data_IF_888725513975
#
_entry.id   IF_888725513975
#
_cell.length_a   1.000
_cell.length_b   1.000
_cell.length_c   1.000
_cell.angle_alpha   90.00
_cell.angle_beta   90.00
_cell.angle_gamma   90.00
#
_symmetry.space_group_name_H-M   'P 1'
#
loop_
_entity.id
_entity.type
_entity.pdbx_description
1 polymer ?
#
# COMPACT_ATOMS: atom_id res chain seq x y z
N UNK A 1 -19.71 -11.29 44.93
CA UNK A 1 -19.81 -9.56 44.90
C UNK A 1 -18.20 -8.96 44.48
N UNK A 2 -17.94 -8.46 43.79
CA UNK A 2 -16.27 -8.19 43.46
C UNK A 2 -15.92 -6.74 43.63
N UNK A 3 -14.92 -6.32 44.44
CA UNK A 3 -15.01 -5.15 45.36
C UNK A 3 -14.19 -4.59 43.63
N UNK A 4 -14.24 -3.46 43.50
CA UNK A 4 -13.46 -2.39 42.59
C UNK A 4 -12.40 -2.19 43.19
N UNK A 5 -11.08 -2.74 41.93
CA UNK A 5 -9.57 -2.79 42.62
C UNK A 5 -9.30 -1.21 42.54
N UNK A 6 -10.14 -0.65 41.92
CA UNK A 6 -9.50 1.07 42.24
C UNK A 6 -10.29 1.77 43.10
N UNK A 7 -12.01 1.70 43.31
CA UNK A 7 -12.40 2.64 43.95
C UNK A 7 -13.13 1.90 45.42
N UNK A 8 -12.85 0.69 45.31
CA UNK A 8 -13.26 -0.22 46.88
C UNK A 8 -14.67 -0.46 46.77
N UNK A 9 -15.73 -0.24 45.37
CA UNK A 9 -16.83 -0.37 45.76
C UNK A 9 -17.16 -1.78 45.76
N UNK A 10 -18.11 -2.69 46.32
CA UNK A 10 -18.62 -3.66 45.90
C UNK A 10 -19.80 -3.63 44.91
N UNK A 11 -19.78 -4.68 43.85
CA UNK A 11 -20.40 -4.39 42.48
C UNK A 11 -21.30 -5.62 42.42
N UNK A 12 -22.46 -5.89 41.40
CA UNK A 12 -22.86 -7.13 41.61
C UNK A 12 -21.99 -8.34 40.35
N UNK A 13 -22.52 -9.45 40.97
CA UNK A 13 -21.45 -10.34 40.44
C UNK A 13 -21.12 -10.53 38.93
N UNK A 14 -22.64 -10.13 37.96
CA UNK A 14 -22.74 -9.84 36.67
C UNK A 14 -22.46 -8.58 36.28
N UNK A 15 -21.88 -7.77 36.73
CA UNK A 15 -20.95 -6.24 36.45
C UNK A 15 -20.05 -6.71 35.75
N UNK A 16 -20.06 -6.18 34.39
CA UNK A 16 -18.98 -5.60 33.67
C UNK A 16 -17.88 -4.43 33.75
N UNK A 17 -18.35 -3.45 34.63
CA UNK A 17 -17.82 -1.86 34.94
C UNK A 17 -18.22 -1.81 36.55
N UNK A 18 -17.25 -0.84 37.27
CA UNK A 18 -17.97 -0.43 38.19
C UNK A 18 -18.98 0.75 38.10
N UNK A 19 -20.06 0.63 39.02
CA UNK A 19 -21.00 1.65 38.99
C UNK A 19 -20.49 3.14 39.17
N UNK A 20 -19.53 3.24 40.09
CA UNK A 20 -19.11 4.13 40.66
C UNK A 20 -17.82 5.05 39.38
N UNK A 21 -16.82 4.24 39.26
CA UNK A 21 -15.73 4.69 38.32
C UNK A 21 -15.49 4.27 37.37
N UNK A 22 -16.37 3.40 36.46
CA UNK A 22 -16.83 2.64 35.22
C UNK A 22 -14.94 2.03 35.21
N UNK A 23 -14.31 1.03 36.14
CA UNK A 23 -13.56 0.36 35.57
C UNK A 23 -14.07 -0.84 35.70
N UNK A 24 -13.26 -1.66 34.54
CA UNK A 24 -13.29 -3.25 34.18
C UNK A 24 -13.50 -3.88 35.46
N UNK A 25 -14.47 -4.62 35.58
CA UNK A 25 -14.41 -5.61 36.82
C UNK A 25 -14.41 -7.00 35.78
N UNK A 26 -14.13 -6.88 35.24
CA UNK A 26 -13.83 -8.64 34.35
C UNK A 26 -12.40 -8.40 33.92
N UNK A 27 -11.38 -8.73 34.48
CA UNK A 27 -9.87 -8.99 34.00
C UNK A 27 -9.95 -9.97 33.88
N UNK A 28 -9.24 -10.84 32.63
CA UNK A 28 -8.37 -11.84 32.48
C UNK A 28 -9.38 -13.06 31.45
N UNK A 29 -9.91 -12.95 30.60
CA UNK A 29 -10.74 -13.41 29.89
C UNK A 29 -10.68 -12.60 28.02
N UNK A 30 -9.22 -12.24 27.91
CA UNK A 30 -9.31 -11.34 26.68
C UNK A 30 -8.86 -12.90 25.43
N UNK A 31 -10.06 -13.04 24.68
CA UNK A 31 -10.29 -13.69 23.63
C UNK A 31 -8.77 -13.71 23.06
N UNK A 32 -8.03 -15.07 22.57
CA UNK A 32 -7.20 -15.20 21.97
C UNK A 32 -6.73 -14.04 20.84
N UNK A 33 -7.88 -13.83 20.45
CA UNK A 33 -8.39 -12.59 19.46
C UNK A 33 -7.71 -10.90 19.62
N UNK A 34 -8.57 -11.18 20.32
CA UNK A 34 -8.26 -9.40 21.36
C UNK A 34 -6.79 -9.59 22.17
N UNK A 35 -6.46 -10.41 22.41
CA UNK A 35 -4.41 -10.75 22.66
C UNK A 35 -3.87 -10.78 21.71
N UNK A 36 -4.21 -10.91 20.60
CA UNK A 36 -3.72 -10.77 19.36
C UNK A 36 -3.90 -9.24 19.04
N UNK A 37 -4.86 -8.60 19.29
CA UNK A 37 -4.97 -7.03 18.57
C UNK A 37 -4.58 -5.99 19.84
N UNK A 38 -4.04 -6.52 20.81
CA UNK A 38 -3.42 -5.68 22.06
C UNK A 38 -2.13 -5.95 21.20
N UNK A 39 -1.55 -6.96 21.05
CA UNK A 39 0.23 -7.39 20.70
C UNK A 39 0.19 -6.37 19.40
N UNK A 40 -0.80 -6.28 18.66
CA UNK A 40 -0.75 -5.34 17.46
C UNK A 40 -0.56 -4.17 17.47
N UNK A 41 -1.47 -3.63 18.04
CA UNK A 41 -1.62 -2.40 18.57
C UNK A 41 -0.36 -1.36 19.76
N UNK A 42 -0.32 -2.56 20.66
CA UNK A 42 1.41 -2.21 20.90
C UNK A 42 2.33 -2.58 20.55
N UNK A 43 2.83 -3.10 19.46
CA UNK A 43 3.75 -3.24 18.28
C UNK A 43 3.84 -2.27 17.74
N UNK A 44 2.29 -1.63 17.06
CA UNK A 44 2.54 -0.57 16.24
C UNK A 44 3.01 1.25 16.86
N UNK A 45 2.48 0.75 18.39
CA UNK A 45 3.09 1.85 19.38
C UNK A 45 4.23 2.49 19.09
N UNK A 46 4.73 0.85 19.83
CA UNK A 46 6.64 0.60 19.73
C UNK A 46 7.16 1.41 18.69
N UNK A 47 6.68 0.94 17.28
CA UNK A 47 7.16 1.13 15.55
C UNK A 47 7.22 2.61 15.29
N UNK A 48 5.45 3.37 15.96
CA UNK A 48 5.56 4.66 15.81
C UNK A 48 6.56 5.64 16.34
N UNK A 49 7.21 5.29 18.10
CA UNK A 49 7.50 5.57 18.53
C UNK A 49 9.27 6.02 18.10
N UNK A 50 10.20 4.56 18.06
CA UNK A 50 10.57 4.49 17.17
C UNK A 50 11.22 5.14 15.80
N UNK A 51 9.84 5.30 14.84
CA UNK A 51 10.13 6.21 13.88
C UNK A 51 10.05 7.48 14.23
N UNK A 52 9.69 8.03 15.36
CA UNK A 52 9.41 9.51 15.87
C UNK A 52 10.87 10.03 16.83
N UNK A 53 11.36 9.15 17.57
CA UNK A 53 12.24 9.08 17.75
C UNK A 53 14.04 9.19 16.54
N UNK A 54 13.89 8.11 15.64
CA UNK A 54 14.57 8.37 14.70
C UNK A 54 14.48 9.50 13.80
N UNK A 55 13.27 10.18 13.65
CA UNK A 55 12.84 11.17 12.92
C UNK A 55 13.86 12.95 13.81
N UNK A 56 13.49 12.77 15.29
CA UNK A 56 13.61 13.77 16.12
C UNK A 56 15.14 13.91 16.09
N UNK A 57 15.72 12.42 16.33
CA UNK A 57 17.41 12.24 16.19
C UNK A 57 18.20 12.37 14.91
N UNK A 58 17.57 12.33 13.98
CA UNK A 58 17.71 12.70 12.50
C UNK A 58 17.47 14.50 12.34
N UNK A 59 16.29 15.18 12.98
CA UNK A 59 16.07 16.54 12.70
C UNK A 59 17.77 17.09 13.47
N UNK A 60 18.00 16.80 14.72
CA UNK A 60 18.79 17.45 15.43
C UNK A 60 20.12 17.50 15.26
N UNK A 61 20.80 16.33 14.37
CA UNK A 61 21.97 16.10 13.42
C UNK A 61 21.94 16.81 12.28
N UNK A 62 20.63 17.73 12.02
CA UNK A 62 20.63 18.53 10.53
C UNK A 62 21.64 20.02 10.65
N UNK A 63 21.99 20.37 11.25
CA UNK A 63 22.65 21.78 11.91
C UNK A 63 23.99 21.39 11.60
N UNK A 64 25.14 20.20 11.18
CA UNK A 64 26.23 20.16 11.45
C UNK A 64 27.04 19.81 10.16
N UNK A 65 26.21 18.85 8.88
CA UNK A 65 26.90 18.09 7.81
C UNK A 65 26.38 17.57 6.54
N UNK A 66 25.91 18.47 5.43
CA UNK A 66 24.90 18.43 4.62
C UNK A 66 24.92 17.72 3.49
N UNK A 67 26.39 17.04 3.68
CA UNK A 67 26.62 15.78 2.41
C UNK A 67 26.57 14.72 2.67
N UNK A 68 27.42 14.21 4.17
CA UNK A 68 26.91 12.62 5.05
C UNK A 68 25.73 12.34 5.53
N UNK A 69 24.93 13.36 5.49
CA UNK A 69 23.60 12.68 5.76
C UNK A 69 22.59 12.73 4.54
N UNK A 70 22.28 12.44 3.42
CA UNK A 70 21.98 12.01 2.52
C UNK A 70 21.96 10.83 2.24
N UNK A 71 23.22 10.30 2.40
CA UNK A 71 23.12 8.67 2.15
C UNK A 71 23.04 8.33 3.76
N UNK A 72 23.12 9.21 4.67
CA UNK A 72 22.95 8.04 5.75
C UNK A 72 21.27 8.00 6.43
N UNK A 73 20.51 9.31 5.47
CA UNK A 73 19.03 9.13 5.80
C UNK A 73 18.51 7.97 4.79
N UNK A 74 19.08 8.03 3.43
CA UNK A 74 18.51 6.76 2.35
C UNK A 74 18.83 5.47 3.03
N UNK A 75 19.79 5.47 3.72
CA UNK A 75 20.69 3.78 4.48
C UNK A 75 19.41 3.83 5.53
N UNK A 76 19.22 4.34 6.46
CA UNK A 76 18.32 4.47 7.23
C UNK A 76 16.19 4.27 6.52
N UNK A 77 16.18 5.19 5.54
CA UNK A 77 14.78 4.61 5.04
C UNK A 77 15.01 3.51 4.25
N UNK A 78 15.95 2.88 3.63
CA UNK A 78 16.11 1.36 3.32
C UNK A 78 15.92 0.43 4.32
N UNK A 79 16.79 0.75 5.49
CA UNK A 79 16.44 -0.41 6.72
C UNK A 79 15.12 0.03 7.27
N UNK A 80 14.60 0.62 7.39
CA UNK A 80 12.76 0.35 7.81
C UNK A 80 12.65 0.00 7.06
N UNK A 81 12.29 0.58 5.65
CA UNK A 81 11.68 -0.09 4.98
C UNK A 81 12.04 -2.06 4.61
N UNK A 82 13.07 -2.29 4.73
CA UNK A 82 13.30 -3.59 4.60
C UNK A 82 12.99 -4.32 5.75
N UNK A 83 12.84 -3.38 7.26
CA UNK A 83 12.02 -4.28 8.41
C UNK A 83 10.94 -4.65 8.60
N UNK A 84 10.16 -3.43 7.79
CA UNK A 84 8.93 -3.04 7.36
C UNK A 84 7.96 -4.42 6.08
N UNK A 85 8.90 -4.53 5.49
CA UNK A 85 8.99 -5.22 4.46
C UNK A 85 8.93 -7.15 5.03
N UNK A 86 9.77 -7.10 5.38
CA UNK A 86 10.59 -8.57 5.76
C UNK A 86 9.51 -8.74 6.98
N UNK A 87 8.51 -8.15 7.82
CA UNK A 87 7.35 -8.21 9.10
C UNK A 87 6.31 -8.56 8.44
N UNK A 88 5.80 -7.51 7.39
CA UNK A 88 4.70 -7.42 6.31
C UNK A 88 4.74 -8.72 5.87
N UNK A 89 5.53 -9.65 4.68
CA UNK A 89 6.23 -10.94 4.52
C UNK A 89 6.06 -11.94 5.32
N UNK A 90 6.34 -11.69 6.51
CA UNK A 90 6.53 -12.50 7.54
C UNK A 90 4.86 -13.21 8.57
N UNK A 91 4.24 -11.80 8.56
CA UNK A 91 2.38 -11.90 8.68
C UNK A 91 1.39 -12.30 7.92
N UNK A 92 1.79 -11.92 6.84
CA UNK A 92 0.66 -11.99 5.77
C UNK A 92 0.84 -13.19 4.77
N UNK A 93 2.45 -12.99 4.66
CA UNK A 93 3.03 -14.53 3.43
C UNK A 93 1.87 -13.95 1.85
N UNK A 94 1.53 -15.01 1.64
CA UNK A 94 1.04 -15.18 0.23
C UNK A 94 -0.67 -14.07 0.11
N UNK A 95 -0.73 -13.89 1.49
CA UNK A 95 -1.98 -13.14 1.33
C UNK A 95 -1.55 -11.26 1.66
N UNK A 96 -0.63 -10.88 1.88
CA UNK A 96 0.44 -10.11 1.79
C UNK A 96 -0.30 -8.96 0.58
N UNK A 97 0.32 -9.41 -0.81
CA UNK A 97 -0.11 -9.14 -1.89
C UNK A 97 -2.03 -8.74 -2.00
N UNK A 98 -2.62 -9.58 -1.41
CA UNK A 98 -4.23 -9.49 -1.78
C UNK A 98 -4.43 -7.76 -0.74
N UNK A 99 -4.15 -7.92 0.41
CA UNK A 99 -4.44 -6.81 1.27
C UNK A 99 -3.47 -5.32 1.05
N UNK A 100 -2.66 -5.71 0.25
CA UNK A 100 -1.74 -4.13 -0.71
C UNK A 100 -2.86 -3.50 -1.34
N UNK A 101 -3.51 -4.43 -2.56
CA UNK A 101 -4.51 -4.22 -3.03
C UNK A 101 -5.50 -3.92 -2.62
N UNK A 102 -5.89 -4.07 -1.39
CA UNK A 102 -7.41 -3.81 -0.75
C UNK A 102 -6.95 -2.79 -0.52
N UNK A 103 -5.76 -2.38 0.64
CA UNK A 103 -6.03 -0.91 0.71
C UNK A 103 -5.31 -0.24 -0.09
N UNK A 104 -4.99 -0.29 -1.42
CA UNK A 104 -4.81 0.73 -2.07
C UNK A 104 -6.37 0.94 -2.57
N UNK A 105 -7.26 -0.04 -2.93
CA UNK A 105 -8.61 0.36 -3.37
C UNK A 105 -9.18 1.20 -2.54
N UNK A 106 -9.29 1.46 -0.76
CA UNK A 106 -9.91 1.32 0.09
C UNK A 106 -9.36 3.47 0.16
N UNK A 107 -7.70 3.94 -0.43
CA UNK A 107 -7.59 4.61 -0.62
C UNK A 107 -7.69 5.40 -1.44
N UNK A 108 -7.81 4.48 -2.58
CA UNK A 108 -8.30 5.14 -4.11
C UNK A 108 -10.01 5.52 -3.79
N UNK A 109 -10.50 5.07 -2.98
CA UNK A 109 -11.64 5.30 -2.95
C UNK A 109 -12.36 6.36 -2.08
N UNK A 110 -11.31 6.65 -1.05
CA UNK A 110 -11.50 7.86 -0.06
C UNK A 110 -11.49 8.28 -0.66
N UNK A 111 -10.23 8.95 -1.99
CA UNK A 111 -9.96 10.00 -3.09
C UNK A 111 -10.82 10.45 -3.66
N UNK A 112 -11.38 9.80 -4.04
CA UNK A 112 -12.64 9.50 -4.79
C UNK A 112 -14.08 9.82 -4.07
N UNK A 113 -14.46 9.88 -3.15
CA UNK A 113 -15.11 10.41 -2.33
C UNK A 113 -14.76 12.14 -1.57
N UNK A 114 -13.66 12.16 -1.23
CA UNK A 114 -13.13 13.30 -0.67
C UNK A 114 -13.07 14.06 -2.37
N UNK A 115 -12.67 13.91 -3.48
CA UNK A 115 -12.72 15.19 -4.63
C UNK A 115 -14.47 14.82 -4.99
N UNK A 116 -15.27 14.08 -4.75
CA UNK A 116 -17.12 14.16 -4.64
C UNK A 116 -17.11 15.20 -3.87
N UNK A 117 -16.79 15.27 -2.70
CA UNK A 117 -17.39 16.09 -1.39
C UNK A 117 -16.94 17.91 -2.48
N UNK A 118 -15.73 17.76 -2.86
CA UNK A 118 -14.83 19.21 -4.03
C UNK A 118 -16.21 19.45 -4.95
N UNK A 119 -16.41 18.40 -5.56
CA UNK A 119 -17.25 18.56 -6.29
C UNK A 119 -18.66 19.55 -6.52
N UNK A 120 -19.29 20.15 -5.31
CA UNK A 120 -20.13 21.14 -5.42
C UNK A 120 -19.79 21.83 -5.70
N UNK A 121 -18.43 22.41 -6.29
CA UNK A 121 -17.95 23.63 -6.73
C UNK A 121 -17.82 23.49 -8.04
N UNK A 122 -17.44 22.19 -8.27
CA UNK A 122 -16.68 21.90 -10.21
C UNK A 122 -17.95 21.05 -10.68
N UNK A 123 -18.79 21.13 -11.25
CA UNK A 123 -20.26 19.72 -11.71
C UNK A 123 -19.08 18.73 -12.61
N UNK A 124 -17.79 19.65 -13.23
CA UNK A 124 -17.88 18.15 -14.00
C UNK A 124 -16.97 17.46 -13.17
N UNK A 125 -16.80 17.54 -11.81
CA UNK A 125 -15.96 16.83 -11.28
C UNK A 125 -16.84 15.37 -10.86
N UNK A 126 -17.66 15.60 -10.38
CA UNK A 126 -18.84 14.79 -10.65
C UNK A 126 -19.13 13.51 -11.32
N UNK A 127 -19.08 14.12 -13.10
CA UNK A 127 -18.69 13.22 -13.84
C UNK A 127 -17.56 11.97 -13.97
N UNK A 128 -15.90 12.83 -13.21
CA UNK A 128 -14.67 12.32 -13.10
C UNK A 128 -15.00 11.45 -12.42
N UNK A 129 -15.19 11.37 -11.25
CA UNK A 129 -15.17 10.69 -9.83
C UNK A 129 -16.32 9.28 -10.34
N UNK A 130 -17.22 9.47 -11.19
CA UNK A 130 -18.55 8.29 -11.43
C UNK A 130 -17.94 7.70 -12.61
N UNK A 131 -16.94 8.32 -13.36
CA UNK A 131 -16.14 7.26 -14.43
C UNK A 131 -14.99 6.26 -13.93
N UNK A 132 -14.10 7.48 -13.29
CA UNK A 132 -13.21 6.77 -12.58
C UNK A 132 -13.83 4.97 -11.47
N UNK A 133 -15.12 4.96 -11.06
CA UNK A 133 -15.71 4.41 -10.48
C UNK A 133 -16.08 2.99 -11.13
N UNK A 134 -16.03 3.07 -12.46
CA UNK A 134 -16.59 2.39 -13.37
C UNK A 134 -15.30 1.17 -13.28
N UNK A 135 -14.04 2.13 -13.77
CA UNK A 135 -12.86 1.29 -13.65
C UNK A 135 -11.89 1.06 -12.44
N UNK A 136 -12.82 1.14 -11.16
CA UNK A 136 -12.10 0.78 -10.00
C UNK A 136 -12.04 -0.98 -9.89
N UNK A 137 -12.43 -1.90 -10.51
CA UNK A 137 -12.61 -3.18 -10.84
C UNK A 137 -11.38 -3.47 -11.22
N UNK A 138 -11.09 -3.24 -12.48
CA UNK A 138 -9.83 -3.47 -13.31
C UNK A 138 -8.39 -2.80 -13.19
N UNK A 139 -8.79 -1.60 -12.27
CA UNK A 139 -7.59 -0.72 -11.91
C UNK A 139 -7.04 -2.10 -10.16
N UNK A 140 -8.22 -2.64 -9.63
CA UNK A 140 -7.71 -3.57 -8.24
C UNK A 140 -7.34 -4.81 -9.30
N UNK A 141 -7.49 -5.35 -10.25
CA UNK A 141 -7.22 -6.52 -11.01
C UNK A 141 -5.50 -6.20 -11.38
N UNK A 142 -5.36 -5.31 -12.00
CA UNK A 142 -4.12 -4.72 -12.23
C UNK A 142 -2.48 -4.37 -10.96
N UNK A 143 -3.38 -4.41 -10.21
CA UNK A 143 -2.50 -3.94 -8.98
C UNK A 143 -2.28 -5.18 -8.19
N UNK A 144 -3.03 -6.18 -8.35
CA UNK A 144 -3.39 -7.48 -7.87
C UNK A 144 -2.20 -8.02 -8.81
N UNK A 145 -2.41 -8.13 -10.13
CA UNK A 145 -1.16 -9.16 -10.68
C UNK A 145 0.00 -8.40 -10.33
N UNK A 146 0.47 -7.37 -10.40
CA UNK A 146 1.27 -6.52 -10.03
C UNK A 146 2.05 -7.19 -8.66
N UNK A 147 1.51 -6.37 -7.23
CA UNK A 147 1.77 -7.11 -6.12
C UNK A 147 2.09 -8.46 -6.39
N UNK A 148 1.49 -9.75 -6.54
CA UNK A 148 1.62 -10.89 -6.47
C UNK A 148 2.66 -11.25 -7.45
N UNK A 149 2.90 -10.64 -8.96
CA UNK A 149 4.23 -10.60 -9.17
C UNK A 149 5.47 -10.30 -8.72
N UNK A 150 5.10 -9.26 -7.91
CA UNK A 150 6.44 -8.92 -7.20
C UNK A 150 7.16 -10.40 -6.09
N UNK A 151 5.61 -10.23 -5.65
CA UNK A 151 6.09 -11.24 -4.45
C UNK A 151 6.08 -12.76 -5.23
N UNK A 152 5.83 -12.96 -5.81
CA UNK A 152 6.52 -14.32 -6.29
C UNK A 152 8.08 -14.20 -6.61
N UNK A 153 8.18 -13.13 -7.93
CA UNK A 153 9.51 -12.87 -7.89
C UNK A 153 10.58 -12.65 -7.02
N UNK A 154 10.15 -12.62 -6.15
CA UNK A 154 11.41 -12.53 -4.46
C UNK A 154 11.10 -13.85 -4.14
N UNK A 155 10.18 -14.79 -3.86
CA UNK A 155 10.26 -15.92 -3.55
C UNK A 155 10.80 -17.13 -4.62
N UNK A 156 10.69 -17.24 -6.18
CA UNK A 156 11.08 -17.76 -6.78
C UNK A 156 12.14 -17.51 -7.97
N UNK A 157 13.06 -18.19 -7.62
CA UNK A 157 14.02 -17.55 -9.07
C UNK A 157 13.74 -17.96 -10.57
N UNK A 158 12.71 -18.81 -10.65
CA UNK A 158 11.67 -19.26 -11.92
C UNK A 158 11.22 -18.88 -12.34
N UNK A 159 10.40 -17.70 -11.30
CA UNK A 159 9.24 -16.75 -11.46
C UNK A 159 9.61 -15.33 -12.33
N UNK A 160 11.20 -14.87 -11.27
CA UNK A 160 12.00 -14.13 -11.13
C UNK A 160 12.52 -13.71 -12.93
N UNK A 161 12.14 -14.72 -13.54
CA UNK A 161 12.79 -14.45 -15.53
C UNK A 161 11.30 -14.31 -16.01
N UNK A 162 9.75 -14.15 -15.21
CA UNK A 162 8.65 -13.93 -15.87
C UNK A 162 8.33 -12.49 -15.23
N UNK A 163 9.04 -12.15 -14.10
CA UNK A 163 8.54 -10.72 -13.65
C UNK A 163 8.48 -10.22 -14.97
N UNK A 164 9.86 -9.32 -15.64
CA UNK A 164 9.47 -8.29 -16.50
C UNK A 164 8.42 -8.70 -17.35
N UNK A 165 7.71 -9.68 -18.09
CA UNK A 165 6.58 -9.83 -19.03
C UNK A 165 5.73 -9.28 -18.10
N UNK A 166 5.44 -9.55 -16.84
CA UNK A 166 3.91 -8.97 -16.26
C UNK A 166 3.59 -8.22 -15.46
N UNK A 167 5.18 -7.24 -15.40
CA UNK A 167 4.89 -5.25 -14.91
C UNK A 167 4.53 -4.78 -16.31
N UNK A 168 5.40 -5.28 -17.49
CA UNK A 168 5.36 -4.70 -18.82
C UNK A 168 3.29 -4.99 -19.03
N UNK A 169 2.89 -5.94 -19.05
CA UNK A 169 1.45 -6.30 -19.28
C UNK A 169 0.56 -5.43 -17.93
N UNK A 170 0.72 -5.20 -16.66
CA UNK A 170 0.68 -4.34 -16.01
C UNK A 170 -0.08 -2.97 -16.34
N UNK A 171 1.52 -2.22 -16.70
CA UNK A 171 1.27 -0.87 -16.99
C UNK A 171 1.30 -0.82 -18.33
N UNK A 172 0.83 -1.75 -19.72
CA UNK A 172 -0.16 -1.58 -20.53
C UNK A 172 -1.15 -1.41 -20.17
N UNK A 173 -1.97 -2.44 -19.63
CA UNK A 173 -3.36 -2.54 -18.92
C UNK A 173 -4.01 -1.15 -18.23
N UNK A 174 -2.91 -0.98 -17.56
CA UNK A 174 -3.15 0.58 -16.66
C UNK A 174 -3.35 1.76 -17.80
N UNK A 175 -2.12 1.68 -18.45
CA UNK A 175 -2.59 2.74 -19.86
C UNK A 175 -3.88 2.55 -20.62
N UNK A 176 -4.24 1.34 -21.15
CA UNK A 176 -5.19 1.26 -21.35
C UNK A 176 -6.62 1.56 -20.83
N UNK A 177 -6.85 1.58 -19.40
CA UNK A 177 -7.74 1.61 -18.85
C UNK A 177 -7.58 3.30 -18.45
N UNK A 178 -6.53 4.42 -18.69
CA UNK A 178 -6.44 5.74 -19.14
C UNK A 178 -7.13 6.11 -19.92
N UNK A 179 -6.97 5.52 -21.26
CA UNK A 179 -7.43 5.67 -22.53
C UNK A 179 -9.21 5.63 -22.45
N UNK A 180 -9.44 4.08 -21.94
CA UNK A 180 -10.77 3.86 -21.55
C UNK A 180 -11.48 5.27 -20.86
N UNK A 181 -11.02 5.62 -19.90
CA UNK A 181 -11.56 6.81 -19.39
C UNK A 181 -11.58 7.89 -19.79
N UNK A 182 -10.85 8.29 -20.81
CA UNK A 182 -10.59 9.42 -21.54
C UNK A 182 -11.70 9.69 -22.62
N UNK A 183 -11.94 8.04 -22.73
CA UNK A 183 -12.92 8.44 -24.14
C UNK A 183 -14.31 8.30 -23.50
N UNK A 184 -14.73 7.83 -22.07
CA UNK A 184 -15.72 7.81 -21.37
C UNK A 184 -16.16 8.97 -21.04
N UNK A 185 -15.32 10.13 -20.71
CA UNK A 185 -14.76 11.07 -20.20
C UNK A 185 -15.02 12.30 -21.31
N UNK A 186 -14.46 12.03 -22.67
CA UNK A 186 -14.86 12.73 -24.15
C UNK A 186 -16.25 12.58 -24.35
N UNK A 187 -16.94 11.21 -24.54
CA UNK A 187 -18.61 11.44 -24.02
C UNK A 187 -19.33 12.32 -23.40
N UNK A 188 -18.83 12.17 -22.31
CA UNK A 188 -19.70 12.53 -20.86
C UNK A 188 -19.73 14.29 -20.74
N UNK A 189 -18.74 15.26 -21.44
CA UNK A 189 -17.97 16.17 -21.05
C UNK A 189 -17.91 17.17 -22.26
N UNK A 190 -18.55 15.82 -23.58
CA UNK A 190 -18.05 16.57 -24.79
C UNK A 190 -16.85 17.08 -25.24
N UNK A 191 -16.00 16.83 -24.76
CA UNK A 191 -14.43 17.27 -25.44
C UNK A 191 -13.59 17.13 -25.85
N UNK A 192 -13.93 16.92 -27.53
CA UNK A 192 -12.87 16.37 -28.32
C UNK A 192 -11.59 15.72 -27.92
N UNK A 193 -10.44 16.75 -27.48
CA UNK A 193 -9.54 16.89 -27.39
C UNK A 193 -8.76 15.74 -26.63
N UNK A 194 -10.21 15.03 -25.77
CA UNK A 194 -10.04 13.89 -24.26
C UNK A 194 -9.62 12.91 -25.61
N UNK A 195 -10.49 12.50 -26.37
CA UNK A 195 -10.85 11.46 -27.54
C UNK A 195 -9.49 11.38 -28.42
N UNK A 196 -9.02 12.90 -28.81
CA UNK A 196 -7.70 12.49 -29.29
C UNK A 196 -6.20 12.39 -28.35
N UNK A 197 -6.20 12.44 -27.02
CA UNK A 197 -5.50 12.26 -26.52
C UNK A 197 -5.73 10.02 -26.04
N UNK A 198 -6.55 9.92 -25.79
CA UNK A 198 -7.08 8.76 -25.94
C UNK A 198 -6.44 8.02 -26.90
N UNK A 199 -6.81 8.15 -28.69
CA UNK A 199 -6.39 7.38 -29.46
C UNK A 199 -4.50 7.22 -29.76
N UNK A 200 -4.15 8.88 -28.92
CA UNK A 200 -2.60 8.51 -29.27
C UNK A 200 -1.88 7.49 -27.80
N UNK A 201 -2.65 7.66 -26.82
CA UNK A 201 -2.15 6.40 -25.63
C UNK A 201 -2.53 5.25 -26.33
N UNK A 202 -3.33 4.64 -27.40
CA UNK A 202 -3.53 3.40 -27.98
C UNK A 202 -2.72 3.19 -28.95
N UNK A 203 -2.77 3.64 -29.63
CA UNK A 203 -1.26 3.96 -30.66
C UNK A 203 -0.28 3.08 -30.01
N UNK A 204 0.30 3.86 -29.34
CA UNK A 204 1.96 3.17 -28.35
C UNK A 204 1.47 2.57 -27.95
N UNK A 205 0.81 2.13 -27.14
CA UNK A 205 0.44 0.79 -26.26
C UNK A 205 1.84 -0.15 -26.51
N UNK A 206 1.54 -0.93 -27.80
CA UNK A 206 2.75 -1.91 -28.32
C UNK A 206 4.02 -1.50 -28.52
N UNK A 207 4.06 -0.49 -28.81
CA UNK A 207 5.50 0.20 -28.81
C UNK A 207 5.96 0.30 -27.09
N UNK A 208 5.17 1.02 -26.04
CA UNK A 208 5.57 0.87 -24.53
C UNK A 208 5.39 -0.92 -24.29
N UNK A 209 4.78 -1.35 -24.75
CA UNK A 209 5.07 -3.29 -24.31
C UNK A 209 6.51 -3.49 -23.99
N UNK A 210 6.71 -3.11 -25.63
CA UNK A 210 7.77 -3.88 -26.09
C UNK A 210 9.36 -3.14 -25.43
N UNK A 211 9.36 -1.40 -25.07
CA UNK A 211 9.92 -0.88 -24.40
C UNK A 211 10.57 -1.23 -22.77
N UNK A 212 9.12 -1.25 -22.90
CA UNK A 212 9.21 -1.70 -21.04
C UNK A 212 10.26 -3.00 -21.13
N UNK A 213 9.40 -3.77 -21.93
CA UNK A 213 9.61 -5.54 -21.74
C UNK A 213 11.27 -5.34 -21.80
N UNK A 214 11.94 -4.99 -22.78
CA UNK A 214 13.25 -5.06 -23.12
C UNK A 214 14.09 -4.70 -21.75
N UNK A 215 13.62 -3.23 -21.60
CA UNK A 215 14.27 -2.72 -20.32
C UNK A 215 14.41 -3.43 -19.10
N UNK A 216 13.15 -4.17 -18.61
CA UNK A 216 13.04 -4.92 -18.20
C UNK A 216 14.07 -6.29 -17.65
N UNK A 217 14.21 -6.94 -19.17
CA UNK A 217 15.20 -7.89 -18.98
C UNK A 217 16.51 -7.29 -19.27
N UNK A 218 16.63 -6.39 -19.53
CA UNK A 218 18.13 -5.43 -19.82
C UNK A 218 18.76 -5.63 -17.88
N UNK A 219 17.41 -4.92 -17.32
CA UNK A 219 17.64 -4.66 -15.59
C UNK A 219 17.47 -6.26 -15.10
N UNK A 220 17.09 -7.43 -15.63
CA UNK A 220 17.39 -8.52 -14.63
C UNK A 220 18.63 -9.07 -15.47
N UNK A 221 18.71 -8.96 -16.58
CA UNK A 221 20.65 -9.45 -16.92
C UNK A 221 21.63 -8.82 -16.13
N UNK A 222 21.26 -7.48 -15.79
CA UNK A 222 21.98 -6.69 -14.95
C UNK A 222 22.52 -7.48 -13.35
N UNK A 223 21.09 -7.41 -13.11
CA UNK A 223 20.90 -7.90 -11.87
C UNK A 223 21.08 -9.33 -11.14
N UNK A 224 20.94 -9.91 -12.35
CA UNK A 224 21.64 -11.50 -12.26
C UNK A 224 22.47 -11.66 -11.38
N UNK A 225 22.65 -12.39 -9.90
CA UNK A 225 24.24 -12.59 -9.77
C UNK A 225 24.64 -13.91 -10.48
N UNK A 226 26.21 -13.56 -10.98
CA UNK A 226 27.07 -14.13 -11.64
C UNK A 226 27.52 -15.40 -10.66
N UNK A 227 26.09 -16.39 -10.22
CA UNK A 227 26.70 -17.26 -9.70
C UNK A 227 26.72 -18.81 -10.03
N UNK A 228 27.43 -18.86 -11.02
CA UNK A 228 28.46 -19.83 -11.82
C UNK A 228 30.15 -19.95 -11.67
N UNK A 229 30.41 -19.01 -10.67
CA UNK A 229 31.95 -18.85 -10.45
C UNK A 229 31.79 -19.34 -9.10
N UNK A 230 30.94 -20.21 -8.55
CA UNK A 230 31.27 -20.56 -7.10
C UNK A 230 30.63 -22.51 -6.73
N UNK A 231 31.36 -22.70 -8.17
CA UNK A 231 31.24 -24.35 -7.52
C UNK A 231 33.05 -24.66 -7.63
N UNK A 232 33.24 -25.28 -6.38
CA UNK A 232 34.75 -25.56 -6.93
C UNK A 232 34.74 -27.20 -7.58
#
# INVERSE_FOLDING_TARGET
>A
MPNCPKCGIQNDDDSMFCTKCGTSLKSDAATPLERHAMRFAQDMEQMGKNLGESMTHAAKRIQGDSRDMGKRFEQRVDQVGKNVENWYDRTFGILGPLLASFIFLIILRLAIEIARISADEVPEMSTITAVILIYLLPLFGTTLLSNYTTYFSRKSYKFRIFSPLFHSMALVIILWIVAQILYTLRDRLQIADLGTAAMNIENILPTVFVFVLLIGYVVLAINMPREQEKKP
#
